data_IF_252144712781
#
_entry.id   IF_252144712781
#
_cell.length_a   1.000
_cell.length_b   1.000
_cell.length_c   1.000
_cell.angle_alpha   90.00
_cell.angle_beta   90.00
_cell.angle_gamma   90.00
#
_symmetry.space_group_name_H-M   'P 1'
#
loop_
_entity.id
_entity.type
_entity.pdbx_description
1 polymer ?
#
# COMPACT_ATOMS: atom_id res chain seq x y z
N UNK A 1 -17.72 -1.00 13.33
CA UNK A 1 -16.81 0.28 12.44
C UNK A 1 -16.70 -0.39 10.84
N UNK A 2 -16.34 0.65 10.09
CA UNK A 2 -16.44 0.09 8.77
C UNK A 2 -14.80 0.36 7.96
N UNK A 3 -14.54 -0.45 7.42
CA UNK A 3 -13.20 -0.81 6.88
C UNK A 3 -12.95 -0.31 4.97
N UNK A 4 -11.94 0.14 4.59
CA UNK A 4 -12.18 -0.15 3.37
C UNK A 4 -10.87 0.08 2.26
N UNK A 5 -10.46 -0.71 1.61
CA UNK A 5 -9.58 -0.53 1.13
C UNK A 5 -9.06 1.13 0.15
N UNK A 6 -7.99 2.02 0.24
CA UNK A 6 -8.44 2.82 -0.55
C UNK A 6 -6.79 2.93 -1.58
N UNK A 7 -6.88 3.68 -2.27
CA UNK A 7 -5.40 3.93 -3.74
C UNK A 7 -5.41 5.14 -4.09
N UNK A 8 -4.60 5.96 -4.89
CA UNK A 8 -4.63 6.74 -6.07
C UNK A 8 -5.83 6.30 -6.79
N UNK A 9 -6.13 7.22 -7.67
CA UNK A 9 -6.89 7.58 -8.53
C UNK A 9 -6.38 7.07 -9.63
N UNK A 10 -7.12 6.04 -10.91
CA UNK A 10 -7.03 5.63 -12.07
C UNK A 10 -7.57 6.55 -12.90
N UNK A 11 -8.39 7.38 -13.12
CA UNK A 11 -9.17 8.65 -13.32
C UNK A 11 -8.11 9.28 -14.15
N UNK A 12 -8.59 9.55 -15.60
CA UNK A 12 -7.68 10.74 -16.31
C UNK A 12 -7.50 11.52 -15.90
N UNK A 13 -9.09 12.08 -16.34
CA UNK A 13 -9.35 13.10 -15.58
C UNK A 13 -9.11 13.59 -14.49
N UNK A 14 -8.14 12.78 -13.50
CA UNK A 14 -7.85 13.40 -11.68
C UNK A 14 -6.82 13.40 -12.11
N UNK A 15 -5.62 12.54 -13.00
CA UNK A 15 -4.56 11.87 -13.08
C UNK A 15 -3.73 12.34 -13.57
N UNK A 16 -4.02 13.47 -14.72
CA UNK A 16 -3.50 13.88 -16.00
C UNK A 16 -3.23 13.01 -17.12
N UNK A 17 -2.99 11.24 -16.73
CA UNK A 17 -2.34 10.39 -17.85
C UNK A 17 -3.61 9.44 -17.89
N UNK A 18 -2.86 8.62 -19.20
CA UNK A 18 -4.12 7.96 -19.47
C UNK A 18 -3.85 6.10 -19.13
N UNK A 19 -2.18 6.08 -18.48
CA UNK A 19 -1.99 4.70 -18.44
C UNK A 19 -2.59 3.99 -17.04
N UNK A 20 -3.43 5.20 -16.11
CA UNK A 20 -4.33 4.68 -15.31
C UNK A 20 -3.43 4.16 -13.79
N UNK A 21 -2.28 4.18 -13.68
CA UNK A 21 -1.40 3.81 -12.55
C UNK A 21 -0.47 4.67 -11.87
N UNK A 22 -0.08 5.24 -12.54
CA UNK A 22 1.42 6.36 -12.28
C UNK A 22 1.54 7.72 -12.92
N UNK A 23 1.80 8.75 -11.90
CA UNK A 23 2.08 10.20 -12.32
C UNK A 23 3.64 10.64 -12.37
N UNK A 24 4.25 9.67 -12.12
CA UNK A 24 5.84 10.16 -11.84
C UNK A 24 6.95 9.11 -12.24
N UNK A 25 7.97 9.12 -12.61
CA UNK A 25 8.94 8.08 -12.38
C UNK A 25 9.97 8.18 -11.60
N UNK A 26 10.26 7.33 -10.98
CA UNK A 26 11.62 7.54 -9.73
C UNK A 26 13.16 6.95 -10.49
N UNK A 27 13.89 7.70 -10.22
CA UNK A 27 15.00 7.32 -10.89
C UNK A 27 15.90 6.04 -10.30
N UNK A 28 15.10 4.87 -10.29
CA UNK A 28 15.49 3.90 -9.70
C UNK A 28 17.00 3.20 -10.04
N UNK A 29 17.81 3.51 -11.25
CA UNK A 29 18.55 3.44 -11.37
C UNK A 29 19.91 4.14 -10.32
N UNK A 30 19.42 5.25 -10.05
CA UNK A 30 20.75 6.22 -9.18
C UNK A 30 20.23 5.95 -7.62
N UNK A 31 19.15 5.39 -7.53
CA UNK A 31 19.08 4.37 -6.73
C UNK A 31 19.96 3.44 -5.78
N UNK A 32 19.65 2.59 -6.66
CA UNK A 32 20.48 1.54 -6.75
C UNK A 32 22.38 1.35 -6.75
N UNK A 33 23.10 2.61 -6.89
CA UNK A 33 24.27 3.13 -6.60
C UNK A 33 24.90 3.23 -5.87
N UNK A 34 24.38 3.21 -4.74
CA UNK A 34 25.10 3.25 -3.21
C UNK A 34 24.44 2.29 -2.34
N UNK A 35 25.10 1.41 -1.57
CA UNK A 35 25.47 0.10 -0.88
C UNK A 35 24.07 0.46 0.59
N UNK A 36 23.86 1.79 0.66
CA UNK A 36 22.67 2.19 1.76
C UNK A 36 21.69 1.87 0.99
N UNK A 37 21.51 2.67 -0.06
CA UNK A 37 20.50 2.68 -0.64
C UNK A 37 20.00 1.62 -1.25
N UNK A 38 21.11 0.43 -1.31
CA UNK A 38 20.49 -0.96 -1.92
C UNK A 38 19.73 -1.30 -0.50
N UNK A 39 20.77 -1.49 0.46
CA UNK A 39 20.01 -1.57 2.22
C UNK A 39 18.65 -1.36 2.29
N UNK A 40 18.47 -0.13 1.94
CA UNK A 40 17.26 0.12 2.14
C UNK A 40 16.03 -0.49 1.18
N UNK A 41 16.21 -0.87 -0.25
CA UNK A 41 15.65 -1.57 -0.77
C UNK A 41 15.40 -3.17 -0.65
N UNK A 42 16.41 -3.65 -0.36
CA UNK A 42 16.64 -4.58 0.24
C UNK A 42 15.67 -5.18 1.41
N UNK A 43 15.74 -4.25 2.27
CA UNK A 43 14.64 -3.99 3.87
C UNK A 43 13.54 -4.55 3.02
N UNK A 44 13.21 -3.87 1.99
CA UNK A 44 11.23 -3.71 1.65
C UNK A 44 11.62 -5.42 0.26
N UNK A 45 12.05 -6.04 0.09
CA UNK A 45 11.87 -6.99 -0.80
C UNK A 45 10.99 -8.29 0.21
N UNK A 46 10.00 -8.57 -0.62
CA UNK A 46 8.90 -9.21 -0.02
C UNK A 46 9.49 -10.89 0.44
N UNK A 47 10.79 -11.38 0.10
CA UNK A 47 11.74 -11.87 0.15
C UNK A 47 12.18 -12.09 1.74
N UNK A 48 12.30 -10.94 2.26
CA UNK A 48 13.28 -10.27 3.24
C UNK A 48 12.74 -10.82 4.17
N UNK A 49 12.85 -11.56 4.97
CA UNK A 49 12.54 -12.41 6.39
C UNK A 49 12.92 -11.48 7.76
N UNK A 50 13.96 -11.00 7.40
CA UNK A 50 14.47 -10.24 8.43
C UNK A 50 13.42 -9.04 9.15
N UNK A 51 12.84 -8.14 7.64
CA UNK A 51 12.02 -7.44 7.80
C UNK A 51 10.96 -7.88 8.51
N UNK A 52 9.96 -8.84 7.95
CA UNK A 52 9.14 -9.19 8.46
C UNK A 52 9.01 -9.64 9.88
N UNK A 53 10.17 -10.22 10.78
CA UNK A 53 9.90 -10.44 11.93
C UNK A 53 10.73 -9.34 12.69
N UNK A 54 11.44 -8.22 12.11
CA UNK A 54 11.41 -6.67 12.99
C UNK A 54 11.26 -5.57 11.70
N UNK A 55 10.37 -5.02 11.84
CA UNK A 55 9.60 -3.99 10.89
C UNK A 55 10.26 -2.09 11.47
N UNK A 56 10.71 -2.35 13.33
CA UNK A 56 11.15 -1.53 13.85
C UNK A 56 12.57 -1.32 13.41
N UNK A 57 13.15 -1.92 12.55
CA UNK A 57 14.76 -1.76 11.73
C UNK A 57 14.76 -0.99 11.05
N UNK A 58 13.70 -0.62 9.94
CA UNK A 58 13.38 0.57 9.64
C UNK A 58 13.88 2.18 9.73
N UNK A 59 13.98 2.42 10.92
CA UNK A 59 14.11 3.59 11.99
C UNK A 59 15.82 3.50 12.06
N UNK A 60 16.33 2.01 12.08
CA UNK A 60 17.95 2.35 11.67
C UNK A 60 18.43 2.73 10.46
N UNK A 61 17.75 2.70 9.58
CA UNK A 61 18.35 2.39 7.73
C UNK A 61 18.84 4.04 7.67
N UNK A 62 19.73 4.13 6.82
CA UNK A 62 20.16 5.32 6.30
C UNK A 62 19.26 5.67 5.11
N UNK A 63 18.05 6.98 4.71
CA UNK A 63 17.16 6.83 4.07
C UNK A 63 17.77 7.50 2.84
N UNK A 64 17.31 6.92 1.50
CA UNK A 64 18.14 7.54 0.73
C UNK A 64 17.57 9.03 0.04
N UNK A 65 17.83 9.02 -0.73
CA UNK A 65 17.53 10.52 -1.61
C UNK A 65 16.61 9.86 -2.53
N UNK A 66 14.86 9.49 -2.37
CA UNK A 66 14.44 9.32 -3.60
C UNK A 66 14.17 10.29 -4.84
N UNK A 67 14.42 10.13 -5.49
CA UNK A 67 13.86 11.37 -7.03
C UNK A 67 13.01 10.63 -7.71
N UNK A 68 12.34 11.64 -8.29
CA UNK A 68 11.27 11.24 -9.66
C UNK A 68 11.14 12.45 -10.51
N UNK A 69 10.24 11.99 -11.47
CA UNK A 69 10.27 12.95 -12.83
C UNK A 69 8.78 13.07 -12.96
N UNK A 70 7.79 13.79 -13.21
CA UNK A 70 6.45 14.00 -13.38
C UNK A 70 6.02 13.51 -14.85
N UNK A 71 5.75 12.37 -15.17
CA UNK A 71 4.97 12.15 -16.53
C UNK A 71 4.45 13.52 -17.45
N UNK A 72 4.87 13.51 -19.24
CA UNK A 72 4.22 14.49 -19.11
C UNK A 72 2.45 14.58 -19.02
N UNK A 73 2.30 15.76 -18.61
CA UNK A 73 0.59 15.78 -18.61
C UNK A 73 0.02 14.80 -17.27
N UNK A 74 0.81 14.91 -16.73
CA UNK A 74 0.38 14.14 -15.03
C UNK A 74 0.26 15.23 -14.08
N UNK A 75 -0.99 14.92 -13.56
CA UNK A 75 -1.23 16.30 -12.71
C UNK A 75 -0.79 16.25 -11.32
N UNK A 76 -0.65 17.44 -10.65
CA UNK A 76 -0.59 16.81 -9.09
C UNK A 76 -1.64 16.44 -8.42
N UNK A 77 -1.72 15.71 -7.36
CA UNK A 77 -2.91 15.35 -6.57
C UNK A 77 -1.96 14.88 -5.00
N UNK A 78 -2.50 14.79 -4.13
CA UNK A 78 -2.02 14.48 -2.93
C UNK A 78 -1.68 13.08 -2.60
N UNK A 79 -2.17 12.38 -3.68
CA UNK A 79 -2.04 10.45 -3.35
C UNK A 79 -1.68 10.47 -4.61
N UNK A 80 -0.42 10.08 -5.36
CA UNK A 80 0.57 9.91 -6.63
C UNK A 80 0.94 8.15 -6.82
N UNK A 81 0.47 7.75 -7.75
CA UNK A 81 0.91 6.13 -8.07
C UNK A 81 2.06 6.87 -8.84
N UNK A 82 3.59 5.96 -8.38
CA UNK A 82 4.62 5.94 -8.91
C UNK A 82 5.47 4.69 -10.01
N UNK A 83 6.53 4.96 -10.67
CA UNK A 83 6.93 3.66 -11.34
C UNK A 83 8.41 3.84 -11.07
N UNK A 84 9.40 2.99 -11.03
CA UNK A 84 8.96 1.32 -10.55
C UNK A 84 8.36 1.11 -9.55
N UNK A 85 7.68 0.67 -8.62
CA UNK A 85 7.18 0.48 -7.27
C UNK A 85 8.43 -0.09 -6.09
N UNK A 86 8.71 0.40 -5.06
CA UNK A 86 9.13 -0.08 -4.29
C UNK A 86 8.14 -0.36 -3.53
N UNK A 87 8.44 -2.22 -3.15
CA UNK A 87 7.42 -2.98 -2.12
C UNK A 87 7.25 -2.10 -0.92
N UNK A 88 5.41 -2.20 -0.69
CA UNK A 88 4.94 -1.55 0.46
C UNK A 88 5.17 -0.44 0.71
N UNK A 89 5.66 0.25 0.22
CA UNK A 89 5.84 2.05 -0.26
C UNK A 89 4.71 2.15 -1.52
N UNK A 90 3.81 1.52 -1.62
CA UNK A 90 3.11 1.41 -2.58
C UNK A 90 2.87 3.14 -3.75
N UNK A 91 2.65 3.91 -2.69
CA UNK A 91 1.86 5.37 -3.24
C UNK A 91 2.80 6.59 -2.75
N UNK A 92 2.99 7.31 -3.44
CA UNK A 92 3.67 9.00 -2.94
C UNK A 92 2.29 9.74 -2.16
N UNK A 93 2.27 10.46 -1.02
CA UNK A 93 1.41 11.10 -0.31
C UNK A 93 2.09 12.80 -0.29
N UNK A 94 1.17 13.42 -0.64
CA UNK A 94 1.72 14.97 -0.10
C UNK A 94 1.79 15.47 1.35
N UNK A 95 2.68 16.57 1.79
CA UNK A 95 2.37 17.25 3.19
C UNK A 95 1.43 16.86 3.92
N UNK A 96 0.12 17.72 3.31
CA UNK A 96 -1.39 17.56 3.27
C UNK A 96 -1.63 16.61 3.75
N UNK A 97 -1.64 15.50 3.20
CA UNK A 97 -2.13 14.07 3.74
C UNK A 97 -1.33 13.51 4.46
N UNK A 98 0.23 13.72 4.91
CA UNK A 98 0.81 13.33 6.30
C UNK A 98 0.62 14.20 7.41
N UNK A 99 0.03 15.21 7.43
CA UNK A 99 -0.53 16.78 8.43
C UNK A 99 -1.65 16.01 8.53
N UNK A 100 -2.56 15.31 8.08
CA UNK A 100 -4.03 14.75 8.43
C UNK A 100 -3.81 13.28 9.21
N UNK A 101 -2.69 12.79 8.91
CA UNK A 101 -2.18 11.38 9.53
C UNK A 101 -2.05 11.60 10.82
N UNK A 102 -0.82 12.74 11.00
CA UNK A 102 -0.33 12.87 12.64
C UNK A 102 -1.91 13.36 13.45
N UNK A 103 -2.75 14.70 12.82
CA UNK A 103 -3.74 14.91 13.66
C UNK A 103 -4.51 13.84 13.99
N UNK A 104 -4.70 12.40 13.53
CA UNK A 104 -5.29 11.13 13.97
C UNK A 104 -4.63 10.67 14.81
N UNK A 105 -3.15 10.82 15.21
CA UNK A 105 -2.75 10.14 16.06
C UNK A 105 -2.15 9.09 15.22
N UNK A 106 -1.90 9.09 14.45
CA UNK A 106 -1.52 7.60 13.04
C UNK A 106 -0.04 8.14 13.51
N UNK A 107 0.70 6.69 14.02
CA UNK A 107 2.08 6.37 13.59
C UNK A 107 2.18 5.79 12.94
N UNK A 108 2.93 6.14 11.89
CA UNK A 108 3.19 5.36 10.64
C UNK A 108 5.28 4.91 10.96
N UNK A 109 5.63 3.78 10.96
CA UNK A 109 7.06 3.23 11.29
C UNK A 109 7.44 4.07 10.11
N UNK A 110 7.61 4.38 9.28
CA UNK A 110 8.27 5.26 8.08
C UNK A 110 8.08 5.98 7.49
N UNK A 111 8.56 7.69 7.46
CA UNK A 111 8.10 8.21 6.33
C UNK A 111 9.36 8.97 5.76
N UNK A 112 9.51 8.65 4.25
CA UNK A 112 10.58 8.53 3.60
C UNK A 112 10.29 9.94 2.41
N UNK A 113 11.03 11.18 2.58
CA UNK A 113 10.76 12.00 1.16
C UNK A 113 11.13 11.85 0.19
N UNK A 114 10.54 12.21 -0.92
CA UNK A 114 10.44 12.30 -2.13
C UNK A 114 10.87 13.45 -2.80
N UNK A 115 11.52 13.76 -3.48
CA UNK A 115 12.07 14.83 -4.68
C UNK A 115 11.12 14.48 -5.95
N UNK A 116 10.52 15.27 -6.40
CA UNK A 116 10.16 15.36 -7.20
C UNK A 116 10.20 16.56 -8.56
N UNK A 117 10.96 16.33 -9.43
CA UNK A 117 11.20 17.69 -10.28
C UNK A 117 10.08 18.23 -10.40
N UNK A 118 10.12 19.66 -10.78
CA UNK A 118 9.68 20.62 -10.43
C UNK A 118 7.74 20.75 -9.86
N UNK A 119 7.76 20.29 -8.82
CA UNK A 119 6.75 19.80 -8.11
C UNK A 119 7.25 20.26 -6.67
N UNK A 120 6.23 21.41 -6.36
CA UNK A 120 7.07 22.71 -5.21
C UNK A 120 6.38 22.05 -4.11
N UNK A 121 5.43 21.18 -3.66
CA UNK A 121 4.82 20.10 -2.46
C UNK A 121 5.69 19.25 -2.45
N UNK A 122 5.89 19.06 -0.97
CA UNK A 122 6.59 17.92 -0.54
C UNK A 122 5.61 16.62 -0.56
N UNK A 123 6.21 15.60 -0.73
CA UNK A 123 5.96 14.04 -1.14
C UNK A 123 6.62 13.57 0.06
N UNK A 124 6.00 11.96 0.25
CA UNK A 124 6.67 11.27 1.07
C UNK A 124 6.10 9.98 0.52
N UNK A 125 6.71 8.52 0.84
CA UNK A 125 6.27 7.36 0.79
C UNK A 125 6.30 7.02 2.17
N UNK A 126 5.42 5.91 2.64
CA UNK A 126 4.87 5.83 4.08
C UNK A 126 4.70 4.33 3.62
N UNK A 127 5.47 3.85 5.06
CA UNK A 127 5.84 2.05 5.44
C UNK A 127 4.86 3.01 6.89
N UNK A 128 4.03 1.64 7.01
CA UNK A 128 2.96 1.35 8.55
C UNK A 128 3.05 0.28 8.54
N UNK A 129 3.07 -0.19 10.11
CA UNK A 129 3.26 -1.69 10.39
C UNK A 129 2.51 -2.66 9.60
N UNK A 130 2.57 -3.62 9.06
CA UNK A 130 2.11 -4.61 7.79
C UNK A 130 1.42 -5.51 9.13
N UNK A 131 0.88 -6.16 9.07
CA UNK A 131 -0.10 -7.65 9.67
C UNK A 131 0.82 -8.82 8.62
N UNK A 132 1.80 -9.54 9.65
CA UNK A 132 2.16 -10.64 8.73
C UNK A 132 1.82 -12.04 8.52
N UNK A 133 1.83 -12.70 7.82
CA UNK A 133 1.74 -14.02 6.84
C UNK A 133 0.82 -14.94 8.37
N UNK A 134 2.11 -15.07 9.13
CA UNK A 134 1.55 -15.98 10.44
C UNK A 134 0.72 -15.20 11.56
N UNK A 135 0.09 -13.89 11.41
CA UNK A 135 -0.68 -13.19 12.37
C UNK A 135 -2.01 -13.35 11.42
N UNK A 136 -2.72 -14.08 10.17
CA UNK A 136 -3.55 -14.11 9.46
C UNK A 136 -4.49 -15.07 9.93
N UNK A 137 -5.48 -15.39 10.20
CA UNK A 137 -6.22 -16.29 10.17
C UNK A 137 -6.87 -17.23 9.24
N UNK A 138 -6.39 -17.89 8.41
CA UNK A 138 -6.36 -18.54 7.16
C UNK A 138 -7.88 -19.44 7.38
N UNK A 139 -8.43 -20.02 8.28
CA UNK A 139 -9.58 -20.58 8.07
C UNK A 139 -10.59 -19.87 7.92
N UNK A 140 -10.66 -18.80 8.41
CA UNK A 140 -11.69 -17.69 8.54
C UNK A 140 -11.50 -17.08 7.52
N UNK A 141 -9.99 -17.10 6.50
CA UNK A 141 -10.44 -16.13 5.56
C UNK A 141 -10.86 -16.89 3.88
N UNK A 142 -11.09 -16.22 2.72
CA UNK A 142 -11.40 -16.53 1.54
C UNK A 142 -10.37 -16.41 0.21
N UNK A 143 -10.00 -17.15 -0.66
CA UNK A 143 -9.23 -16.58 -1.50
C UNK A 143 -10.00 -16.95 -2.69
N UNK A 144 -9.71 -16.25 -4.00
CA UNK A 144 -10.54 -16.48 -5.26
C UNK A 144 -9.39 -16.27 -5.98
N UNK A 145 -10.11 -16.89 -7.48
CA UNK A 145 -9.29 -16.71 -8.88
C UNK A 145 -10.81 -16.38 -9.76
N UNK A 146 -10.05 -15.57 -11.13
CA UNK A 146 -10.86 -15.21 -12.44
C UNK A 146 -11.53 -14.21 -11.28
N UNK A 147 -12.68 -13.50 -11.94
CA UNK A 147 -13.28 -12.27 -12.39
C UNK A 147 -14.96 -12.11 -12.21
N UNK A 148 -15.28 -11.38 -11.47
CA UNK A 148 -16.96 -11.71 -11.22
C UNK A 148 -17.48 -11.83 -12.71
N UNK A 149 -17.04 -10.31 -13.36
CA UNK A 149 -17.61 -9.86 -15.27
C UNK A 149 -17.31 -11.12 -15.68
N UNK A 150 -16.42 -12.09 -15.64
CA UNK A 150 -16.07 -12.92 -16.70
C UNK A 150 -16.93 -14.51 -16.25
N UNK A 151 -17.82 -14.49 -15.31
CA UNK A 151 -18.23 -15.65 -14.76
C UNK A 151 -17.52 -16.75 -14.91
N UNK A 152 -16.34 -16.74 -14.18
CA UNK A 152 -15.55 -17.72 -13.93
C UNK A 152 -14.40 -17.66 -12.27
N UNK A 153 -15.32 -17.05 -11.11
CA UNK A 153 -14.53 -16.80 -10.55
C UNK A 153 -14.91 -18.34 -9.40
N UNK A 154 -13.79 -18.35 -8.85
CA UNK A 154 -13.68 -19.62 -7.94
C UNK A 154 -12.88 -19.33 -6.72
N UNK A 155 -13.41 -20.12 -5.73
CA UNK A 155 -13.25 -19.45 -3.88
C UNK A 155 -12.50 -21.08 -3.94
N UNK A 156 -11.36 -20.92 -2.79
CA UNK A 156 -10.72 -21.54 -1.87
C UNK A 156 -10.36 -21.07 -0.73
N UNK A 157 -10.13 -22.31 -0.20
CA UNK A 157 -9.82 -22.62 1.08
C UNK A 157 -8.62 -22.51 1.77
N UNK A 158 -7.98 -22.05 2.52
CA UNK A 158 -6.65 -22.87 2.88
C UNK A 158 -6.54 -22.37 4.41
N UNK A 159 -5.62 -23.66 5.35
CA UNK A 159 -5.34 -23.54 6.89
C UNK A 159 -4.76 -23.11 7.46
N UNK A 160 -3.94 -22.66 7.00
CA UNK A 160 -2.05 -21.78 7.07
C UNK A 160 -1.61 -21.18 6.24
N UNK A 161 -0.02 -20.83 6.69
CA UNK A 161 0.82 -19.94 6.30
C UNK A 161 0.74 -20.50 5.06
N UNK A 162 1.19 -21.68 5.03
CA UNK A 162 2.38 -22.85 3.87
C UNK A 162 1.10 -22.97 2.83
N UNK A 163 0.04 -23.61 3.21
CA UNK A 163 -0.95 -23.92 1.67
C UNK A 163 -1.52 -22.05 1.15
N UNK A 164 -1.08 -21.42 1.94
CA UNK A 164 -1.60 -19.79 1.41
C UNK A 164 -0.47 -19.94 0.13
N UNK A 165 0.74 -19.92 0.69
CA UNK A 165 2.47 -19.60 -0.09
C UNK A 165 2.10 -20.96 -1.17
N UNK A 166 1.64 -21.68 -0.89
CA UNK A 166 1.97 -23.23 -2.21
C UNK A 166 0.83 -22.50 -3.37
N UNK A 167 -0.70 -21.87 -3.28
CA UNK A 167 -2.00 -21.57 -3.48
C UNK A 167 -1.25 -20.30 -4.34
N UNK A 168 -0.37 -19.22 -4.01
CA UNK A 168 0.07 -18.32 -4.45
C UNK A 168 0.76 -18.66 -5.86
N UNK A 169 2.00 -19.85 -5.31
CA UNK A 169 2.66 -20.31 -6.52
C UNK A 169 1.98 -21.01 -7.44
N UNK A 170 0.72 -21.85 -7.39
CA UNK A 170 0.17 -22.07 -8.43
C UNK A 170 -0.88 -20.96 -8.79
N UNK A 171 -0.93 -20.05 -8.12
CA UNK A 171 -2.29 -19.12 -8.77
C UNK A 171 -1.86 -18.11 -8.44
N UNK A 172 -0.78 -17.31 -8.93
CA UNK A 172 -0.41 -15.85 -9.18
C UNK A 172 -0.97 -14.56 -9.01
N UNK A 173 -2.15 -14.84 -9.63
CA UNK A 173 -3.54 -13.63 -9.70
C UNK A 173 -4.14 -13.65 -8.74
N UNK A 174 -4.54 -15.23 -8.00
CA UNK A 174 -4.95 -15.23 -6.81
C UNK A 174 -5.24 -14.29 -5.96
N UNK A 175 -6.41 -14.12 -5.35
CA UNK A 175 -6.36 -12.96 -4.09
C UNK A 175 -7.58 -13.05 -3.26
N UNK A 176 -7.56 -12.16 -2.33
CA UNK A 176 -8.30 -12.79 -0.98
C UNK A 176 -9.44 -11.80 -1.45
N UNK A 177 -10.38 -12.45 -1.31
CA UNK A 177 -11.70 -12.26 -0.97
C UNK A 177 -12.71 -11.79 0.26
N UNK A 178 -11.89 -12.23 1.26
CA UNK A 178 -11.99 -12.00 2.49
C UNK A 178 -10.64 -12.72 3.38
N UNK A 179 -10.41 -11.36 4.37
CA UNK A 179 -8.96 -11.87 5.09
C UNK A 179 -9.89 -11.60 6.45
N UNK A 180 -8.62 -12.69 7.78
CA UNK A 180 -9.20 -12.85 8.94
C UNK A 180 -7.95 -12.37 9.77
N UNK A 181 -8.20 -11.18 10.69
CA UNK A 181 -6.84 -11.28 11.09
C UNK A 181 -7.67 -11.16 12.85
N UNK A 182 -6.74 -10.82 13.84
CA UNK A 182 -7.07 -10.46 15.48
C UNK A 182 -7.95 -9.43 16.08
N UNK A 183 -9.01 -9.58 16.25
CA UNK A 183 -9.36 -8.48 17.12
C UNK A 183 -8.99 -7.62 17.45
N UNK A 184 -7.22 -7.47 18.13
CA UNK A 184 -6.69 -6.55 18.51
C UNK A 184 -5.90 -5.46 17.83
N UNK A 185 -6.55 -5.98 16.24
CA UNK A 185 -6.05 -4.75 15.38
C UNK A 185 -7.41 -3.87 15.07
N UNK A 186 -8.78 -4.76 15.54
CA UNK A 186 -10.14 -3.57 15.86
C UNK A 186 -9.87 -2.34 16.38
N UNK A 187 -10.07 -0.93 16.11
CA UNK A 187 -10.12 0.18 16.45
C UNK A 187 -8.86 0.94 15.43
N UNK A 188 -7.94 0.39 15.01
CA UNK A 188 -6.80 1.29 14.49
C UNK A 188 -6.92 1.86 13.12
N UNK A 189 -7.18 3.25 12.62
CA UNK A 189 -7.40 4.06 11.55
C UNK A 189 -6.79 3.09 10.48
N UNK A 190 -5.33 2.47 10.37
CA UNK A 190 -5.22 1.85 9.03
C UNK A 190 -4.56 1.01 9.77
N UNK A 191 -4.69 -0.19 8.90
CA UNK A 191 -4.01 -1.54 8.98
C UNK A 191 -3.67 -2.01 7.67
N UNK A 192 -2.32 -2.46 7.19
CA UNK A 192 -1.75 -3.32 6.25
C UNK A 192 -1.92 -4.26 6.87
N UNK A 193 -1.87 -5.41 5.43
CA UNK A 193 -1.56 -6.47 5.66
C UNK A 193 -1.21 -7.26 4.51
N UNK A 194 0.25 -8.12 5.19
CA UNK A 194 1.19 -8.32 4.11
C UNK A 194 1.37 -8.84 2.67
N UNK A 195 -0.08 -9.75 2.31
CA UNK A 195 -0.75 -10.27 1.01
C UNK A 195 -1.22 -9.15 0.37
N UNK A 196 -1.28 -7.82 0.71
CA UNK A 196 -2.76 -7.18 -0.09
C UNK A 196 -1.91 -5.56 -0.51
N UNK A 197 -1.84 -5.51 -1.40
CA UNK A 197 -1.30 -4.27 -2.22
C UNK A 197 -1.62 -3.10 -1.55
N UNK A 198 -3.06 -2.96 -1.24
CA UNK A 198 -3.55 -1.68 -0.66
C UNK A 198 -4.27 -1.87 0.85
N UNK A 199 -3.74 -0.97 1.89
CA UNK A 199 -4.12 -0.83 3.55
C UNK A 199 -5.85 -0.75 3.29
N UNK A 200 -6.23 -1.28 4.50
CA UNK A 200 -7.48 -0.92 4.97
C UNK A 200 -7.12 0.37 5.76
N UNK A 201 -8.09 1.33 5.54
CA UNK A 201 -8.94 2.90 6.05
C UNK A 201 -10.16 2.62 7.16
N UNK A 202 -10.09 3.02 7.90
CA UNK A 202 -11.69 3.19 8.77
C UNK A 202 -12.24 4.53 7.95
N UNK A 203 -13.48 4.30 8.49
CA UNK A 203 -14.65 4.91 7.55
C UNK A 203 -14.01 6.21 7.88
N UNK A 204 -13.89 6.36 9.59
CA UNK A 204 -13.83 7.79 10.43
C UNK A 204 -12.51 8.57 9.57
N UNK A 205 -10.90 7.88 9.18
CA UNK A 205 -10.21 8.51 8.74
C UNK A 205 -10.37 9.06 7.14
N UNK A 206 -11.23 7.92 6.35
CA UNK A 206 -11.57 8.34 4.99
C UNK A 206 -12.27 9.49 5.19
N UNK A 207 -13.66 9.77 5.93
CA UNK A 207 -14.39 10.96 5.55
C UNK A 207 -13.50 12.25 6.21
N UNK A 208 -12.47 11.95 7.49
CA UNK A 208 -11.25 12.83 7.78
C UNK A 208 -10.79 13.26 6.37
N UNK A 209 -10.25 12.58 5.67
CA UNK A 209 -9.54 13.30 4.10
C UNK A 209 -10.33 13.29 2.67
N UNK A 210 -11.65 13.03 3.30
CA UNK A 210 -12.53 13.99 1.90
C UNK A 210 -12.84 15.31 2.24
N UNK A 211 -13.23 15.70 3.99
CA UNK A 211 -14.01 16.88 4.32
C UNK A 211 -12.30 17.46 4.34
N UNK A 212 -11.12 17.39 4.21
CA UNK A 212 -10.17 18.10 3.89
C UNK A 212 -9.51 17.90 2.10
N UNK A 213 -10.38 17.64 1.95
CA UNK A 213 -10.47 18.19 0.06
C UNK A 213 -8.92 17.08 0.00
N UNK A 214 -8.78 15.92 0.19
CA UNK A 214 -7.22 15.32 -0.14
C UNK A 214 -7.56 14.73 -2.02
N UNK A 215 -6.82 15.60 -2.53
CA UNK A 215 -7.19 15.07 -4.02
C UNK A 215 -6.22 13.51 -4.30
N UNK A 216 -6.66 12.62 -5.64
CA UNK A 216 -6.22 11.63 -6.19
C UNK A 216 -6.47 10.60 -5.55
N UNK A 217 -7.53 10.44 -3.79
CA UNK A 217 -8.16 9.69 -3.24
C UNK A 217 -8.83 8.77 -3.94
N UNK A 218 -8.70 7.30 -4.09
CA UNK A 218 -9.75 6.37 -4.67
C UNK A 218 -10.03 5.70 -3.59
N UNK A 219 -11.37 5.45 -3.14
CA UNK A 219 -11.69 4.22 -2.31
C UNK A 219 -12.68 3.01 -2.80
N UNK A 220 -12.34 1.99 -2.84
CA UNK A 220 -12.32 0.62 -3.20
C UNK A 220 -13.75 -0.09 -2.18
N UNK A 221 -14.76 0.83 -2.80
CA UNK A 221 -16.01 -0.38 -2.24
C UNK A 221 -16.53 -1.68 -2.65
N UNK A 222 -16.48 -2.00 -3.81
CA UNK A 222 -16.55 -2.72 -4.68
C UNK A 222 -15.41 -3.92 -5.42
N UNK A 223 -15.28 -5.05 -5.46
CA UNK A 223 -14.25 -6.10 -5.72
C UNK A 223 -13.00 -5.68 -5.16
N UNK A 224 -12.98 -5.07 -4.05
CA UNK A 224 -11.75 -5.24 -2.88
C UNK A 224 -11.66 -6.30 -1.92
N UNK A 225 -10.68 -6.72 -1.15
CA UNK A 225 -11.04 -7.40 -0.01
C UNK A 225 -11.33 -7.41 1.12
N UNK A 226 -12.21 -7.86 1.61
CA UNK A 226 -13.27 -7.47 3.26
C UNK A 226 -12.37 -7.99 4.22
N UNK A 227 -12.22 -7.15 4.95
CA UNK A 227 -11.84 -6.84 6.07
C UNK A 227 -12.42 -7.78 7.48
N UNK A 228 -12.28 -8.79 8.47
CA UNK A 228 -12.88 -9.47 9.33
C UNK A 228 -12.27 -9.39 10.50
N UNK A 229 -12.40 -9.54 11.86
CA UNK A 229 -12.05 -9.62 13.13
C UNK A 229 -12.03 -10.76 13.76
N UNK A 230 -11.68 -11.57 14.03
CA UNK A 230 -11.48 -12.89 14.57
C UNK A 230 -10.88 -13.16 16.44
#
# INVERSE_FOLDING_TARGET
MKYYQISHSSEPKVIGVKNGIYQFEIDYNNLTKDIESQSFLDFFDYSNKDFWSDQERIKNFKIPVIKGEMLKKATVTDIMGYAPIISYLNEAFSYKYVSILKEYNIDNYGTFKIEIQDVLERYYLLFNKTICLDEIDYKESTLVTGHAMMDNLKYYKVENEFEYIEFKQKNPLGKFDKISISKEFFGKDIICIQPLANPFYSEKLINGLINEGITGLEIKYENSTKLSFV
#
